data_IF_939236472842
#
_entry.id   IF_939236472842
#
_cell.length_a   1.000
_cell.length_b   1.000
_cell.length_c   1.000
_cell.angle_alpha   90.00
_cell.angle_beta   90.00
_cell.angle_gamma   90.00
#
_symmetry.space_group_name_H-M   'P 1'
#
loop_
_entity.id
_entity.type
_entity.pdbx_description
1 polymer ?
#
# COMPACT_ATOMS: atom_id res chain seq x y z
N UNK A 1 14.27 -3.09 -4.59
CA UNK A 1 13.78 -2.68 -5.29
C UNK A 1 13.55 -0.85 -4.91
N UNK A 2 12.29 -0.90 -4.17
CA UNK A 2 12.25 0.19 -3.50
C UNK A 2 13.19 1.33 -3.13
N UNK A 3 14.08 0.63 -2.08
CA UNK A 3 15.37 1.64 -2.20
C UNK A 3 15.98 2.12 -2.85
N UNK A 4 16.24 1.25 -4.23
CA UNK A 4 17.08 2.27 -5.30
C UNK A 4 16.10 3.17 -5.95
N UNK A 5 14.91 3.31 -6.26
CA UNK A 5 13.94 3.98 -6.35
C UNK A 5 14.14 5.02 -5.39
N UNK A 6 13.98 4.78 -4.21
CA UNK A 6 14.57 6.22 -3.41
C UNK A 6 15.64 7.32 -4.00
N UNK A 7 16.77 6.24 -4.03
CA UNK A 7 18.13 6.55 -4.38
C UNK A 7 17.85 7.51 -6.07
N UNK A 8 17.10 6.91 -6.74
CA UNK A 8 17.18 7.79 -7.81
C UNK A 8 16.36 8.90 -7.92
N UNK A 9 15.33 8.70 -7.13
CA UNK A 9 14.32 10.15 -6.72
C UNK A 9 14.64 10.97 -5.99
N UNK A 10 15.56 11.01 -5.20
CA UNK A 10 16.16 11.46 -3.88
C UNK A 10 16.16 13.41 -3.86
N UNK A 11 15.93 13.75 -4.87
CA UNK A 11 15.81 14.71 -4.80
C UNK A 11 14.12 15.74 -4.63
N UNK A 12 13.60 14.79 -4.90
CA UNK A 12 12.11 14.50 -4.43
C UNK A 12 11.46 14.34 -3.04
N UNK A 13 11.80 13.26 -2.44
CA UNK A 13 12.18 12.52 -1.29
C UNK A 13 11.55 12.90 0.25
N UNK A 14 12.80 14.10 0.24
CA UNK A 14 12.87 14.90 1.77
C UNK A 14 12.05 16.21 1.30
N UNK A 15 11.40 16.51 0.77
CA UNK A 15 10.81 17.58 0.60
C UNK A 15 9.40 17.86 0.36
N UNK A 16 8.03 17.91 1.35
CA UNK A 16 6.91 17.72 1.47
C UNK A 16 6.09 18.16 0.71
N UNK A 17 6.68 19.41 -0.38
CA UNK A 17 5.53 19.43 -1.73
C UNK A 17 5.69 18.75 -2.50
N UNK A 18 6.33 17.95 -2.63
CA UNK A 18 6.17 16.38 -3.43
C UNK A 18 5.54 15.66 -2.81
N UNK A 19 4.50 14.98 -3.63
CA UNK A 19 3.62 13.37 -3.21
C UNK A 19 3.51 13.30 -4.25
N UNK A 20 3.00 11.58 -3.60
CA UNK A 20 2.85 10.64 -4.93
C UNK A 20 1.41 9.90 -5.03
N UNK A 21 1.34 9.81 -6.49
CA UNK A 21 0.17 8.95 -6.94
C UNK A 21 0.63 7.59 -7.67
N UNK A 22 -0.08 6.59 -7.74
CA UNK A 22 -0.25 5.25 -8.20
C UNK A 22 -1.20 5.42 -8.98
N UNK A 23 -0.81 4.43 -10.41
CA UNK A 23 -1.86 4.23 -11.60
C UNK A 23 -1.78 3.15 -11.97
N UNK A 24 -2.09 1.98 -11.67
CA UNK A 24 -1.58 0.59 -12.17
C UNK A 24 -0.07 0.64 -11.34
N UNK A 25 0.92 0.24 -12.69
CA UNK A 25 2.50 0.02 -12.38
C UNK A 25 2.91 1.47 -12.95
N UNK A 26 2.22 2.91 -12.89
CA UNK A 26 2.46 3.64 -12.79
C UNK A 26 2.41 4.15 -11.67
N UNK A 27 3.61 5.40 -11.45
CA UNK A 27 4.06 6.25 -10.10
C UNK A 27 4.31 7.21 -10.57
N UNK A 28 3.42 8.40 -10.15
CA UNK A 28 3.45 9.75 -10.42
C UNK A 28 4.30 10.34 -9.39
N UNK A 29 5.30 11.09 -9.56
CA UNK A 29 5.71 12.33 -8.46
C UNK A 29 4.83 14.12 -9.32
N UNK A 30 4.77 14.34 -7.86
CA UNK A 30 3.41 15.41 -8.20
C UNK A 30 4.07 16.60 -7.29
N UNK A 31 4.08 18.18 -7.27
CA UNK A 31 4.76 18.96 -6.90
C UNK A 31 3.58 19.78 -6.34
N UNK A 32 2.86 20.39 -4.79
CA UNK A 32 2.05 20.93 -4.32
C UNK A 32 2.15 22.50 -4.86
N UNK A 33 1.19 23.04 -5.08
CA UNK A 33 1.46 24.84 -5.86
C UNK A 33 0.93 25.62 -4.22
N UNK A 34 1.16 26.70 -4.53
CA UNK A 34 0.73 27.61 -3.47
C UNK A 34 -0.49 27.60 -3.35
N UNK A 35 -0.98 27.51 -4.58
CA UNK A 35 -2.88 27.29 -4.45
C UNK A 35 -3.44 25.79 -3.86
N UNK A 36 -2.47 25.40 -3.77
CA UNK A 36 -2.86 24.28 -3.75
C UNK A 36 -3.54 23.43 -2.33
N UNK A 37 -4.76 23.23 -2.00
CA UNK A 37 -5.78 23.31 -1.10
C UNK A 37 -5.79 21.63 -0.78
N UNK A 38 -5.73 20.94 0.44
CA UNK A 38 -5.56 19.70 0.71
C UNK A 38 -6.26 19.75 2.15
N UNK A 39 -6.31 18.16 2.11
CA UNK A 39 -6.96 17.65 3.50
C UNK A 39 -6.09 16.79 4.31
N UNK A 40 -4.62 17.21 4.87
CA UNK A 40 -3.57 16.99 4.84
C UNK A 40 -3.69 17.11 6.91
N UNK A 41 -4.23 17.94 7.24
CA UNK A 41 -4.53 18.35 8.50
C UNK A 41 -5.74 17.14 9.04
N UNK A 42 -6.17 16.39 8.60
CA UNK A 42 -6.70 15.33 9.12
C UNK A 42 -6.07 14.03 10.61
N UNK A 43 -6.35 14.28 11.13
CA UNK A 43 -6.42 13.36 12.40
C UNK A 43 -6.12 11.72 12.06
N UNK A 44 -4.60 11.14 11.96
CA UNK A 44 -4.29 10.16 11.44
C UNK A 44 -3.47 9.43 12.10
N UNK A 45 -3.19 7.85 12.24
CA UNK A 45 -2.43 7.10 13.13
C UNK A 45 -1.33 7.93 12.20
N UNK A 46 -0.78 7.53 11.23
CA UNK A 46 0.55 7.58 10.45
C UNK A 46 0.34 8.55 9.13
N UNK A 47 1.04 9.93 9.83
CA UNK A 47 0.28 10.38 8.38
C UNK A 47 2.13 10.26 7.35
N UNK A 48 2.24 9.03 7.01
CA UNK A 48 3.64 8.94 5.69
C UNK A 48 2.60 8.12 4.94
N UNK A 49 1.73 7.01 5.86
CA UNK A 49 1.01 6.11 5.43
C UNK A 49 -0.33 6.13 4.82
N UNK A 50 -0.74 7.49 5.43
CA UNK A 50 -2.52 7.79 4.96
C UNK A 50 -2.59 8.42 3.95
N UNK A 51 -3.50 8.40 2.85
CA UNK A 51 -3.89 8.87 2.04
C UNK A 51 -4.56 10.17 2.17
N UNK A 52 -4.44 11.58 1.20
CA UNK A 52 -4.73 12.76 0.87
C UNK A 52 -5.21 12.76 0.16
N UNK A 53 -6.01 14.23 -0.28
CA UNK A 53 -6.46 14.44 -1.62
C UNK A 53 -6.06 16.21 -1.71
N UNK A 54 -6.01 16.22 -3.05
CA UNK A 54 -5.48 17.92 -3.18
C UNK A 54 -6.67 18.36 -4.23
N UNK A 55 -6.60 19.75 -4.13
CA UNK A 55 -7.47 20.28 -5.33
C UNK A 55 -6.85 20.73 -6.59
N UNK A 56 -5.37 20.36 -6.45
CA UNK A 56 -4.58 20.73 -7.76
C UNK A 56 -3.11 20.19 -7.45
N UNK A 57 -2.12 19.91 -8.45
CA UNK A 57 -1.15 19.29 -8.54
C UNK A 57 -0.80 19.40 -9.68
N UNK A 58 1.08 19.99 -9.75
CA UNK A 58 1.23 19.90 -11.04
C UNK A 58 2.44 18.39 -11.15
N UNK A 59 2.09 18.12 -12.56
CA UNK A 59 2.56 16.71 -12.85
C UNK A 59 4.08 16.69 -12.71
N UNK A 60 4.93 15.90 -12.26
CA UNK A 60 6.65 16.24 -12.28
C UNK A 60 7.26 15.61 -13.22
N UNK A 61 6.79 14.34 -12.73
CA UNK A 61 7.49 12.31 -13.27
C UNK A 61 6.13 11.56 -13.15
N UNK A 62 6.27 10.69 -14.33
CA UNK A 62 5.32 9.77 -14.28
C UNK A 62 6.43 8.51 -15.11
N UNK A 63 6.39 7.32 -14.20
CA UNK A 63 7.47 6.51 -14.55
C UNK A 63 6.72 4.68 -13.69
N UNK A 64 7.41 4.04 -14.39
CA UNK A 64 7.25 2.64 -13.98
C UNK A 64 7.40 2.23 -12.33
N UNK A 65 7.06 1.64 -12.02
CA UNK A 65 7.48 1.55 -10.37
C UNK A 65 8.32 -0.08 -10.64
N UNK A 66 8.90 -0.42 -11.36
CA UNK A 66 9.54 -1.93 -11.55
C UNK A 66 10.79 -1.23 -12.75
N UNK A 67 10.84 -0.38 -13.37
CA UNK A 67 11.80 0.47 -14.02
C UNK A 67 11.43 1.58 -14.06
N UNK A 68 12.20 2.48 -13.40
CA UNK A 68 11.88 3.94 -13.46
C UNK A 68 12.69 5.00 -14.37
N UNK A 69 13.35 4.41 -15.47
CA UNK A 69 13.74 4.54 -16.66
C UNK A 69 12.69 4.32 -17.64
N UNK A 70 11.69 3.40 -17.63
CA UNK A 70 10.39 3.36 -18.27
C UNK A 70 9.45 4.67 -17.88
N UNK A 71 9.31 5.67 -18.62
CA UNK A 71 8.73 7.21 -18.21
C UNK A 71 7.51 6.86 -19.96
N UNK A 72 6.50 7.82 -19.61
CA UNK A 72 5.19 8.55 -19.88
C UNK A 72 5.40 9.79 -19.56
N UNK A 73 4.68 10.94 -20.90
CA UNK A 73 4.45 12.05 -20.54
C UNK A 73 3.25 12.46 -20.19
N UNK A 74 2.08 11.47 -20.30
CA UNK A 74 1.02 11.35 -20.10
C UNK A 74 0.17 9.76 -19.80
N UNK A 75 -0.73 10.19 -18.96
CA UNK A 75 -1.93 9.14 -18.35
C UNK A 75 -3.25 9.41 -18.05
N UNK A 76 -4.44 9.06 -18.22
CA UNK A 76 -5.56 9.12 -17.73
C UNK A 76 -6.47 8.24 -16.84
N UNK A 77 -6.67 8.56 -16.17
CA UNK A 77 -7.27 7.55 -14.28
C UNK A 77 -8.59 8.12 -14.28
N UNK A 78 -9.24 7.44 -14.20
CA UNK A 78 -10.60 7.42 -13.39
C UNK A 78 -10.99 7.95 -11.85
N UNK A 79 -11.14 9.08 -11.39
CA UNK A 79 -11.08 9.41 -9.96
C UNK A 79 -12.46 8.95 -9.41
N UNK A 80 -12.39 9.43 -7.97
CA UNK A 80 -13.73 8.30 -7.21
C UNK A 80 -15.11 8.92 -7.91
N UNK A 81 -15.04 10.10 -8.57
CA UNK A 81 -16.39 10.17 -9.04
C UNK A 81 -16.89 9.83 -9.91
N UNK A 82 -16.30 9.26 -10.83
CA UNK A 82 -15.96 9.15 -12.48
C UNK A 82 -15.40 10.44 -13.51
N UNK A 83 -15.23 11.05 -12.77
CA UNK A 83 -14.29 11.71 -13.26
C UNK A 83 -13.17 11.53 -14.20
N UNK A 84 -12.38 11.85 -15.08
CA UNK A 84 -11.39 10.92 -16.13
C UNK A 84 -10.47 12.55 -15.91
N UNK A 85 -9.33 12.11 -15.22
CA UNK A 85 -8.38 13.27 -14.93
C UNK A 85 -6.84 13.20 -16.07
N UNK A 86 -6.63 13.72 -16.86
CA UNK A 86 -5.42 13.63 -17.63
C UNK A 86 -4.71 14.07 -17.18
N UNK A 87 -3.01 13.41 -16.45
CA UNK A 87 -1.91 13.39 -15.90
C UNK A 87 -0.64 13.95 -17.17
N UNK A 88 -0.20 15.03 -17.52
CA UNK A 88 0.56 15.38 -18.47
C UNK A 88 1.95 15.88 -17.78
N UNK A 89 3.25 15.27 -18.10
CA UNK A 89 3.91 16.07 -17.47
C UNK A 89 4.38 17.56 -17.87
N UNK A 90 4.33 18.13 -16.93
CA UNK A 90 5.21 19.79 -17.01
C UNK A 90 3.67 20.50 -16.61
N UNK A 91 2.39 20.11 -16.95
CA UNK A 91 0.92 20.36 -16.30
C UNK A 91 0.07 19.93 -14.83
N UNK A 92 -0.04 21.46 -14.82
CA UNK A 92 -1.65 21.10 -13.77
C UNK A 92 -2.32 20.61 -14.14
N UNK A 93 -2.90 19.48 -12.84
CA UNK A 93 -4.09 19.01 -13.16
C UNK A 93 -4.67 18.94 -11.99
N UNK A 94 -6.38 19.37 -11.85
CA UNK A 94 -7.13 20.24 -10.94
C UNK A 94 -8.59 18.94 -10.80
N UNK A 95 -8.72 19.23 -9.80
CA UNK A 95 -10.44 18.51 -9.60
C UNK A 95 -11.10 19.07 -8.62
N UNK A 96 -12.39 18.91 -8.78
CA UNK A 96 -13.19 19.68 -7.60
C UNK A 96 -12.94 19.18 -6.68
N UNK A 97 -12.88 20.29 -5.29
CA UNK A 97 -11.90 19.30 -4.12
C UNK A 97 -13.25 19.93 -2.72
N UNK A 98 -13.77 18.62 -2.68
CA UNK A 98 -14.25 18.84 -1.44
C UNK A 98 -13.68 19.26 0.03
N UNK A 99 -13.94 20.54 0.29
CA UNK A 99 -13.81 21.36 1.73
C UNK A 99 -13.97 20.35 3.27
N UNK A 100 -14.88 19.17 3.14
CA UNK A 100 -15.12 18.16 4.68
C UNK A 100 -13.36 17.59 4.67
N UNK A 101 -12.84 17.97 5.37
CA UNK A 101 -11.11 17.84 5.43
C UNK A 101 -10.82 16.80 6.65
N UNK A 102 -12.00 15.98 6.80
CA UNK A 102 -12.52 14.67 7.55
C UNK A 102 -12.27 13.54 6.88
N UNK A 103 -13.50 13.52 5.30
CA UNK A 103 -13.46 12.84 4.77
C UNK A 103 -12.50 12.17 3.54
N UNK A 104 -12.39 10.92 3.48
CA UNK A 104 -11.21 10.56 2.60
C UNK A 104 -11.76 10.32 0.72
N UNK A 105 -12.94 9.73 1.33
CA UNK A 105 -13.66 9.28 0.15
C UNK A 105 -14.95 10.34 -0.39
N UNK A 106 -14.23 11.16 -1.01
CA UNK A 106 -15.08 12.77 -1.43
C UNK A 106 -13.66 12.92 -2.62
N UNK A 107 -14.29 14.07 -3.34
CA UNK A 107 -14.09 15.33 -4.52
C UNK A 107 -12.50 15.73 -4.14
N UNK A 108 -11.53 15.32 -4.79
CA UNK A 108 -10.32 15.69 -5.12
C UNK A 108 -9.45 14.39 -5.54
N UNK A 109 -7.84 15.00 -5.77
CA UNK A 109 -6.84 14.33 -6.49
C UNK A 109 -6.54 13.50 -5.27
N UNK A 110 -6.51 12.05 -5.27
CA UNK A 110 -6.02 11.41 -4.45
C UNK A 110 -4.74 11.75 -4.37
N UNK A 111 -3.31 11.71 -3.32
CA UNK A 111 -2.15 11.15 -3.17
C UNK A 111 -2.02 10.60 -1.97
N UNK A 112 -0.51 10.79 -1.66
CA UNK A 112 0.41 9.85 -0.54
C UNK A 112 1.26 10.78 -0.75
N UNK A 113 2.14 10.91 1.13
CA UNK A 113 3.23 11.42 0.94
C UNK A 113 4.38 11.21 1.07
N UNK A 114 4.27 9.59 0.71
CA UNK A 114 5.98 8.58 0.78
C UNK A 114 5.89 7.28 -0.59
N UNK A 115 6.86 7.68 -1.50
CA UNK A 115 6.87 7.00 -2.34
C UNK A 115 6.61 5.46 -1.56
N UNK A 116 7.11 4.81 -0.57
CA UNK A 116 6.96 3.75 0.08
C UNK A 116 5.41 3.72 -0.37
N UNK A 117 4.96 4.14 0.41
CA UNK A 117 3.23 4.10 0.43
C UNK A 117 3.03 3.79 -1.11
N UNK A 118 3.11 4.43 -2.34
CA UNK A 118 2.78 4.29 -3.19
C UNK A 118 3.44 3.23 -3.83
N UNK A 119 4.54 2.55 -3.37
CA UNK A 119 5.13 1.45 -3.90
C UNK A 119 4.15 0.06 -3.74
N UNK A 120 3.61 0.08 -2.41
CA UNK A 120 2.89 -1.15 -2.12
C UNK A 120 1.76 -1.07 -2.30
N UNK A 121 1.09 0.16 -2.89
CA UNK A 121 -0.53 0.36 -2.87
C UNK A 121 -1.03 -0.79 -3.74
N UNK A 122 0.01 -1.12 -5.08
CA UNK A 122 -0.97 -2.33 -6.11
C UNK A 122 0.24 -3.18 -6.08
N UNK A 123 -0.14 -4.48 -5.49
CA UNK A 123 -0.43 -5.94 -5.42
C UNK A 123 -0.16 -6.13 -7.04
N UNK A 124 0.89 -6.57 -7.46
CA UNK A 124 0.60 -7.35 -8.67
C UNK A 124 0.30 -8.32 -8.66
N UNK A 125 -1.28 -8.84 -8.64
CA UNK A 125 -1.11 -10.28 -9.05
C UNK A 125 -0.60 -10.64 -10.42
N UNK A 126 0.10 -11.84 -10.09
CA UNK A 126 1.29 -11.93 -11.08
C UNK A 126 2.48 -11.79 -11.15
N UNK A 127 2.98 -11.04 -10.53
CA UNK A 127 4.89 -10.78 -10.62
C UNK A 127 5.48 -12.06 -10.05
N UNK A 128 6.32 -12.29 -10.06
CA UNK A 128 7.72 -13.20 -9.38
C UNK A 128 8.17 -12.33 -8.35
N UNK A 129 7.54 -11.64 -7.27
CA UNK A 129 7.76 -10.69 -6.08
C UNK A 129 8.29 -11.27 -5.88
N UNK A 130 9.45 -11.07 -4.80
CA UNK A 130 10.82 -11.50 -3.81
C UNK A 130 10.68 -10.25 -2.76
N UNK A 131 9.99 -10.35 -1.60
CA UNK A 131 10.39 -9.50 -0.52
C UNK A 131 9.07 -9.22 0.36
N UNK A 132 9.56 -7.92 1.24
CA UNK A 132 8.43 -8.12 2.21
C UNK A 132 7.42 -7.39 1.45
N UNK A 133 5.99 -7.45 1.82
CA UNK A 133 5.08 -6.70 1.47
C UNK A 133 3.88 -6.45 2.27
N UNK A 134 4.36 -4.88 2.11
CA UNK A 134 3.01 -3.88 3.28
C UNK A 134 1.82 -3.73 2.99
N UNK A 135 0.80 -3.32 4.10
CA UNK A 135 -0.70 -2.97 3.33
C UNK A 135 -0.84 -1.84 4.51
N UNK A 136 -2.04 -0.99 4.48
CA UNK A 136 -2.45 0.12 5.83
C UNK A 136 -3.62 0.43 5.20
N UNK A 137 -3.87 1.35 6.68
CA UNK A 137 -5.27 1.48 6.77
C UNK A 137 -5.32 3.07 5.84
N UNK A 138 -6.66 3.35 6.07
CA UNK A 138 -7.07 5.11 5.63
C UNK A 138 -6.41 5.94 6.77
N UNK A 139 -6.32 5.71 8.39
CA UNK A 139 -4.95 6.38 9.07
C UNK A 139 -4.23 5.93 9.29
N UNK A 140 -3.38 5.23 8.07
CA UNK A 140 -1.82 4.70 7.87
C UNK A 140 -1.06 3.93 8.74
N UNK A 141 -2.33 3.16 9.49
CA UNK A 141 -1.96 2.26 10.49
C UNK A 141 -1.42 1.01 9.64
N UNK A 142 -0.71 0.04 9.85
CA UNK A 142 -0.29 -1.42 9.48
C UNK A 142 -1.55 -2.08 9.38
N UNK A 143 -2.10 -2.50 8.21
CA UNK A 143 -2.45 -4.01 8.15
C UNK A 143 -2.26 -5.03 8.04
N UNK A 144 -1.25 -5.16 6.97
CA UNK A 144 -0.84 -6.65 6.55
C UNK A 144 0.88 -6.24 6.53
N UNK A 145 1.64 -7.11 7.21
CA UNK A 145 2.99 -7.31 6.85
C UNK A 145 3.44 -8.84 6.11
N UNK A 146 3.57 -8.92 5.21
CA UNK A 146 4.12 -10.34 5.02
C UNK A 146 5.04 -10.67 3.37
N UNK A 147 5.43 -11.86 3.98
CA UNK A 147 6.48 -12.29 2.78
C UNK A 147 6.35 -13.35 1.37
N UNK A 148 6.79 -12.32 0.69
CA UNK A 148 6.82 -13.58 -0.79
C UNK A 148 8.24 -13.82 -1.27
N UNK A 149 7.83 -15.22 -1.93
CA UNK A 149 9.27 -15.71 -2.82
C UNK A 149 8.56 -16.09 -4.33
N UNK A 150 8.97 -15.47 -5.12
CA UNK A 150 8.00 -15.91 -6.93
C UNK A 150 7.00 -15.64 -6.49
N UNK A 151 5.96 -14.80 -5.65
CA UNK A 151 4.90 -13.89 -5.97
C UNK A 151 3.45 -15.29 -4.85
N UNK A 152 4.43 -16.52 -4.32
CA UNK A 152 4.05 -17.33 -3.04
C UNK A 152 4.26 -16.26 -1.61
N UNK A 153 3.34 -16.83 -0.85
CA UNK A 153 3.60 -16.34 0.19
C UNK A 153 4.57 -17.86 0.86
N UNK A 154 5.85 -16.58 1.59
CA UNK A 154 6.48 -18.01 2.70
C UNK A 154 7.68 -16.59 2.98
N UNK A 155 7.48 -16.99 4.43
CA UNK A 155 8.06 -16.59 5.98
C UNK A 155 6.91 -16.10 6.54
N UNK A 156 7.42 -14.78 7.15
CA UNK A 156 6.61 -14.39 8.00
C UNK A 156 5.42 -13.22 8.03
N UNK A 157 4.68 -13.80 8.06
CA UNK A 157 2.94 -13.20 8.04
C UNK A 157 2.03 -12.43 9.21
N UNK A 158 2.18 -11.15 9.29
CA UNK A 158 1.33 -10.29 10.42
C UNK A 158 -0.06 -9.90 10.22
N UNK A 159 -1.30 -9.69 10.71
CA UNK A 159 -1.98 -9.08 9.88
C UNK A 159 -3.07 -8.03 11.02
N UNK A 160 -3.39 -7.33 10.85
CA UNK A 160 -4.37 -6.19 11.93
C UNK A 160 -5.67 -6.11 11.18
N UNK A 161 -6.55 -5.94 11.83
CA UNK A 161 -7.93 -5.49 12.20
C UNK A 161 -7.72 -3.57 11.49
N UNK A 162 -8.22 -3.68 10.22
CA UNK A 162 -8.24 -2.09 9.61
C UNK A 162 -8.79 -1.25 10.33
N UNK A 163 -10.13 -1.50 10.97
CA UNK A 163 -10.73 -0.15 11.97
C UNK A 163 -10.27 -0.55 13.79
N UNK A 164 -9.89 -1.28 14.29
CA UNK A 164 -9.82 -1.41 15.58
C UNK A 164 -8.42 -1.54 15.75
N UNK A 165 -7.55 -2.00 14.93
CA UNK A 165 -5.56 -1.63 14.76
C UNK A 165 -5.37 -3.07 15.76
N UNK A 166 -6.90 -4.12 16.32
CA UNK A 166 -6.25 -5.19 16.99
C UNK A 166 -5.53 -6.12 15.94
N UNK A 167 -4.27 -7.01 16.55
CA UNK A 167 -4.20 -8.12 15.86
C UNK A 167 -4.96 -8.93 15.48
N UNK A 168 -4.76 -9.58 14.47
CA UNK A 168 -5.85 -10.78 14.06
C UNK A 168 -5.02 -12.02 13.71
N UNK A 169 -3.56 -12.16 13.51
CA UNK A 169 -3.46 -13.33 13.41
C UNK A 169 -1.59 -12.92 13.22
N UNK A 170 -1.27 -13.90 13.26
CA UNK A 170 0.44 -13.45 13.56
C UNK A 170 1.32 -15.20 13.37
N UNK A 171 1.97 -15.69 12.13
CA UNK A 171 2.98 -16.82 11.95
C UNK A 171 3.73 -16.86 10.79
N UNK A 172 4.06 -18.24 10.45
CA UNK A 172 4.94 -18.05 8.89
C UNK A 172 4.07 -19.06 8.15
N UNK A 173 4.31 -18.57 6.55
CA UNK A 173 4.20 -19.75 5.40
C UNK A 173 5.36 -19.71 5.16
N UNK A 174 5.21 -21.26 4.54
CA UNK A 174 5.78 -21.91 3.81
C UNK A 174 5.40 -22.34 2.10
N UNK A 175 6.04 -22.20 1.35
CA UNK A 175 5.03 -22.39 -0.33
C UNK A 175 3.51 -22.39 -0.29
N UNK A 176 2.88 -21.22 0.27
CA UNK A 176 1.36 -20.86 0.20
C UNK A 176 0.95 -21.09 1.46
N UNK A 177 1.65 -22.34 2.43
CA UNK A 177 1.12 -22.97 3.43
C UNK A 177 1.44 -22.59 5.11
N UNK A 178 0.66 -22.11 5.60
CA UNK A 178 0.59 -22.25 7.35
C UNK A 178 1.37 -23.11 7.87
N UNK A 179 2.89 -22.80 8.06
CA UNK A 179 3.76 -23.92 8.98
C UNK A 179 3.76 -23.42 10.66
N UNK A 180 4.04 -24.54 11.16
CA UNK A 180 4.81 -24.24 12.47
C UNK A 180 3.60 -23.56 13.85
N UNK A 181 3.92 -22.52 14.75
CA UNK A 181 3.30 -21.90 15.18
C UNK A 181 2.54 -20.75 14.61
N UNK A 182 1.04 -20.90 14.82
CA UNK A 182 -0.03 -19.69 14.74
C UNK A 182 -0.77 -18.91 16.25
N UNK A 183 -0.54 -17.88 15.82
CA UNK A 183 -1.08 -16.85 17.09
C UNK A 183 -2.63 -16.41 16.24
N UNK A 184 -3.69 -16.31 17.18
CA UNK A 184 -4.74 -15.65 16.42
C UNK A 184 -5.68 -15.05 17.69
N UNK A 185 -5.61 -13.99 17.07
CA UNK A 185 -6.54 -13.28 18.80
C UNK A 185 -8.41 -13.02 18.32
N UNK A 186 -8.61 -13.78 19.22
CA UNK A 186 -10.71 -13.70 18.61
C UNK A 186 -10.91 -13.54 19.81
N UNK A 187 -12.27 -12.59 20.05
CA UNK A 187 -12.50 -12.29 21.63
C UNK A 187 -12.13 -11.95 22.69
N UNK A 188 -10.93 -11.51 22.34
CA UNK A 188 -10.12 -10.65 23.57
C UNK A 188 -9.29 -12.26 23.73
N UNK A 189 -8.94 -12.86 23.12
CA UNK A 189 -8.22 -13.74 24.03
C UNK A 189 -7.28 -14.51 22.81
N UNK A 190 -5.68 -15.23 23.03
CA UNK A 190 -4.73 -15.67 22.10
C UNK A 190 -5.26 -16.76 22.43
N UNK A 191 -5.43 -17.71 20.76
CA UNK A 191 -5.14 -18.95 20.69
C UNK A 191 -3.97 -19.13 19.86
N UNK A 192 -3.29 -20.02 20.54
CA UNK A 192 -2.22 -20.63 19.97
C UNK A 192 -2.45 -21.90 19.10
N UNK A 193 -2.01 -21.99 17.81
CA UNK A 193 -2.51 -23.17 16.78
C UNK A 193 -0.86 -24.04 16.47
N UNK A 194 0.05 -24.91 17.05
CA UNK A 194 0.65 -25.68 15.95
C UNK A 194 0.10 -26.44 14.89
N UNK A 195 0.58 -25.85 13.60
CA UNK A 195 0.07 -26.69 12.42
C UNK A 195 0.64 -27.95 12.22
N UNK A 196 2.43 -28.35 12.41
CA UNK A 196 2.56 -29.18 11.99
C UNK A 196 2.11 -30.07 12.91
N UNK A 197 1.40 -29.81 14.19
CA UNK A 197 0.96 -31.47 14.93
C UNK A 197 -0.55 -32.11 14.10
N UNK A 198 -1.08 -31.23 13.55
CA UNK A 198 -2.39 -31.34 13.03
C UNK A 198 -2.39 -32.00 11.48
N UNK A 199 -0.81 -31.68 10.93
CA UNK A 199 -0.65 -32.82 9.65
C UNK A 199 -0.60 -34.22 10.34
N UNK A 200 0.46 -34.52 11.75
CA UNK A 200 0.47 -35.70 12.22
C UNK A 200 -0.32 -36.87 12.60
N UNK A 201 -1.94 -36.32 13.10
CA UNK A 201 -2.71 -36.93 13.95
C UNK A 201 -3.98 -37.71 12.76
N UNK A 202 -3.27 -37.61 11.77
CA UNK A 202 -4.01 -38.30 10.59
C UNK A 202 -3.32 -39.16 9.86
N UNK A 203 -1.64 -39.05 10.26
CA UNK A 203 -1.01 -40.90 9.50
C UNK A 203 -0.92 -41.99 10.21
N UNK A 204 -0.98 -41.93 11.68
CA UNK A 204 -1.34 -43.16 12.49
C UNK A 204 -2.65 -43.61 12.71
N UNK A 205 -3.73 -43.34 12.62
CA UNK A 205 -4.89 -44.12 12.89
C UNK A 205 -4.82 -44.79 11.47
N UNK A 206 -4.47 -44.66 9.96
CA UNK A 206 -4.92 -45.54 9.22
C UNK A 206 -4.12 -47.18 8.68
N UNK A 207 -3.10 -47.76 10.19
CA UNK A 207 -2.51 -48.70 9.76
C UNK A 207 -2.59 -49.02 11.25
N UNK A 208 -3.14 -49.13 12.61
CA UNK A 208 -4.07 -49.93 12.86
C UNK A 208 -4.82 -50.24 13.10
N UNK A 209 -5.68 -51.33 12.28
CA UNK A 209 -6.65 -52.27 12.05
C UNK A 209 -5.89 -53.70 11.28
#
# INVERSE_FOLDING_TARGET
MLEKLKSYFSEYINDDIYVYKHSLNWILILEKLGSTRTNESRDVYDSHYAPYRASELKVVKIFDRFNPDLTTNMIINNEFNGEKLTYEVGKTVSSVFDGNTKEIHTFGIRYYKTLDRVYYLFRPENVNYTGVWYDWSITGSLVLECNYVNGILNGYYLHYDWESGTKLEEGHYENGKKVGVWYIWENNKIIKVDINEYSADRIRERYRT
#
